data_IF_309728914564
#
_entry.id   IF_309728914564
#
_cell.length_a   1.000
_cell.length_b   1.000
_cell.length_c   1.000
_cell.angle_alpha   90.00
_cell.angle_beta   90.00
_cell.angle_gamma   90.00
#
_symmetry.space_group_name_H-M   'P 1'
#
loop_
_entity.id
_entity.type
_entity.pdbx_description
1 polymer ?
#
# COMPACT_ATOMS: atom_id res chain seq x y z
N UNK A 1 8.27 -4.60 28.49
CA UNK A 1 6.73 -4.81 29.51
C UNK A 1 6.13 -5.26 28.17
N UNK A 2 6.02 -4.19 27.22
CA UNK A 2 4.87 -4.38 26.10
C UNK A 2 4.90 -5.60 24.94
N UNK A 3 6.38 -6.07 25.17
CA UNK A 3 6.76 -7.44 24.46
C UNK A 3 6.26 -8.56 24.99
N UNK A 4 6.29 -8.40 26.72
CA UNK A 4 5.70 -9.67 27.37
C UNK A 4 4.43 -9.77 27.25
N UNK A 5 3.93 -8.85 27.16
CA UNK A 5 2.12 -9.04 27.38
C UNK A 5 2.12 -9.54 25.87
N UNK A 6 2.76 -9.41 24.43
CA UNK A 6 2.23 -10.15 23.81
C UNK A 6 2.90 -11.21 23.24
N UNK A 7 3.28 -12.00 24.15
CA UNK A 7 4.15 -12.89 24.03
C UNK A 7 3.42 -14.55 24.28
N UNK A 8 2.33 -13.73 25.49
CA UNK A 8 1.94 -15.19 26.01
C UNK A 8 0.46 -15.24 25.16
N UNK A 9 -0.15 -13.87 24.38
CA UNK A 9 -0.51 -14.52 22.96
C UNK A 9 -0.46 -15.27 21.64
N UNK A 10 -0.93 -15.64 21.21
CA UNK A 10 -0.72 -16.37 19.72
C UNK A 10 -0.17 -15.02 18.39
N UNK A 11 0.60 -14.54 18.17
CA UNK A 11 0.87 -13.63 17.06
C UNK A 11 0.67 -13.94 15.80
N UNK A 12 -0.22 -13.74 14.84
CA UNK A 12 0.20 -14.24 13.29
C UNK A 12 0.52 -12.95 12.41
N UNK A 13 0.43 -13.27 11.50
CA UNK A 13 0.90 -12.35 10.13
C UNK A 13 -0.54 -11.96 9.69
N UNK A 14 -0.87 -10.19 10.01
CA UNK A 14 -1.87 -10.20 8.96
C UNK A 14 -2.10 -10.26 7.85
N UNK A 15 -2.99 -10.81 7.32
CA UNK A 15 -3.74 -10.46 5.64
C UNK A 15 -4.10 -9.49 5.04
N UNK A 16 -4.44 -8.97 4.29
CA UNK A 16 -4.83 -7.63 3.43
C UNK A 16 -6.07 -7.76 4.03
N UNK A 17 -6.98 -9.19 3.93
CA UNK A 17 -8.13 -9.50 4.33
C UNK A 17 -8.85 -8.65 5.88
N UNK A 18 -7.33 -8.97 6.45
CA UNK A 18 -7.26 -8.99 8.28
C UNK A 18 -7.13 -6.99 8.43
N UNK A 19 -6.45 -6.35 7.75
CA UNK A 19 -6.56 -4.93 7.62
C UNK A 19 -7.50 -4.66 7.36
N UNK A 20 -8.09 -4.99 5.99
CA UNK A 20 -9.48 -4.46 5.43
C UNK A 20 -10.59 -4.68 6.31
N UNK A 21 -10.76 -5.71 7.30
CA UNK A 21 -11.58 -5.86 7.86
C UNK A 21 -11.32 -4.49 9.26
N UNK A 22 -10.55 -5.08 9.74
CA UNK A 22 -10.19 -4.15 10.69
C UNK A 22 -10.53 -2.70 10.40
N UNK A 23 -10.03 -2.18 9.37
CA UNK A 23 -10.66 -0.53 8.62
C UNK A 23 -12.08 -0.90 8.61
N UNK A 24 -13.08 -1.62 8.36
CA UNK A 24 -14.15 -1.65 8.50
C UNK A 24 -14.91 -1.62 9.74
N UNK A 25 -14.16 -1.43 10.71
CA UNK A 25 -14.64 -2.02 12.65
C UNK A 25 -14.78 -3.22 12.70
N UNK A 26 -13.72 -4.25 12.02
CA UNK A 26 -14.66 -5.46 12.29
C UNK A 26 -12.62 -6.91 12.77
N UNK A 27 -12.98 -7.68 13.71
CA UNK A 27 -11.91 -8.37 14.34
C UNK A 27 -11.90 -9.75 13.52
N UNK A 28 -10.75 -10.45 13.69
CA UNK A 28 -10.81 -11.82 14.19
C UNK A 28 -11.84 -12.30 14.56
N UNK A 29 -12.61 -13.72 14.48
CA UNK A 29 -12.80 -14.35 15.34
C UNK A 29 -12.43 -15.51 15.76
N UNK A 30 -12.46 -15.64 17.54
CA UNK A 30 -11.65 -16.58 17.59
C UNK A 30 -12.56 -17.23 18.52
N UNK A 31 -12.09 -18.54 18.97
CA UNK A 31 -12.55 -19.82 19.60
C UNK A 31 -12.12 -19.40 21.22
N UNK A 32 -12.45 -20.44 22.18
CA UNK A 32 -12.59 -19.95 23.38
C UNK A 32 -10.93 -20.24 24.35
N UNK A 33 -10.17 -20.85 23.25
CA UNK A 33 -8.67 -21.38 23.48
C UNK A 33 -7.64 -19.63 22.70
N UNK A 34 -8.11 -18.84 22.43
CA UNK A 34 -7.83 -17.92 20.91
C UNK A 34 -7.30 -18.09 19.78
N UNK A 35 -7.51 -19.24 19.40
CA UNK A 35 -7.37 -19.62 18.35
C UNK A 35 -8.12 -18.76 17.37
N UNK A 36 -7.83 -18.42 16.21
CA UNK A 36 -8.53 -17.68 14.84
C UNK A 36 -9.56 -18.95 14.34
N UNK A 37 -10.67 -18.98 14.07
CA UNK A 37 -11.84 -19.64 13.21
C UNK A 37 -11.74 -19.30 11.91
N UNK A 38 -11.30 -20.20 11.19
CA UNK A 38 -11.40 -20.57 9.65
C UNK A 38 -11.44 -22.02 9.15
N UNK A 39 -12.31 -21.42 8.00
CA UNK A 39 -12.47 -22.77 7.09
C UNK A 39 -11.49 -23.38 6.17
N UNK A 40 -10.84 -24.26 5.71
CA UNK A 40 -10.28 -24.90 4.24
C UNK A 40 -10.93 -25.87 3.76
N UNK A 41 -10.62 -25.12 2.55
CA UNK A 41 -10.76 -25.62 0.97
C UNK A 41 -9.93 -26.25 0.25
N UNK A 42 -10.03 -27.34 -0.25
CA UNK A 42 -8.97 -27.80 -1.82
C UNK A 42 -8.15 -28.42 -1.27
N UNK A 43 -7.05 -29.37 -1.79
CA UNK A 43 -6.08 -30.41 -1.21
C UNK A 43 -4.61 -30.41 -1.23
N UNK A 44 -3.71 -30.46 -0.46
CA UNK A 44 -2.68 -30.11 -0.37
C UNK A 44 -1.86 -30.44 -1.87
N UNK A 45 -1.34 -29.81 -2.18
CA UNK A 45 -0.45 -30.50 -3.60
C UNK A 45 1.02 -29.61 -3.11
N UNK A 46 2.19 -30.48 -3.26
CA UNK A 46 3.54 -30.19 -2.49
C UNK A 46 3.81 -29.33 -3.98
N UNK A 47 3.61 -29.37 -5.33
CA UNK A 47 4.19 -28.79 -6.74
C UNK A 47 3.41 -27.49 -6.51
N UNK A 48 2.32 -27.37 -6.11
CA UNK A 48 1.77 -26.08 -6.18
C UNK A 48 1.16 -25.52 -4.21
N UNK A 49 2.08 -25.66 -3.48
CA UNK A 49 1.96 -24.85 -2.01
C UNK A 49 1.19 -24.04 -2.10
N UNK A 50 1.64 -22.83 -3.01
CA UNK A 50 0.97 -21.82 -2.49
C UNK A 50 -0.68 -21.37 -3.05
N UNK A 51 -1.22 -22.07 -3.95
CA UNK A 51 -2.34 -22.51 -4.21
C UNK A 51 -3.18 -23.51 -4.51
N UNK A 52 -2.70 -24.28 -3.37
CA UNK A 52 -3.87 -25.52 -3.56
C UNK A 52 -4.39 -25.13 -2.28
N UNK A 53 -4.22 -24.67 -1.21
CA UNK A 53 -5.63 -24.38 -0.26
C UNK A 53 -6.23 -23.36 0.05
N UNK A 54 -7.52 -22.93 0.06
CA UNK A 54 -7.85 -21.95 0.57
C UNK A 54 -8.64 -21.13 1.95
N UNK A 55 -7.84 -20.23 2.47
CA UNK A 55 -8.47 -20.49 4.25
C UNK A 55 -9.67 -19.49 3.83
N UNK A 56 -10.46 -19.66 4.56
CA UNK A 56 -11.56 -18.35 4.46
C UNK A 56 -11.92 -18.18 5.80
N UNK A 57 -11.53 -17.56 6.61
CA UNK A 57 -11.55 -16.20 8.37
C UNK A 57 -12.60 -15.91 8.14
N UNK A 58 -13.37 -16.22 10.02
CA UNK A 58 -14.28 -15.70 10.07
C UNK A 58 -14.18 -14.13 10.96
N UNK A 59 -14.95 -13.67 10.69
CA UNK A 59 -14.84 -11.59 11.57
C UNK A 59 -16.65 -11.71 12.25
N UNK A 60 -15.96 -10.74 13.29
CA UNK A 60 -17.10 -10.65 13.88
C UNK A 60 -16.81 -8.77 13.95
N UNK A 61 -17.64 -8.61 14.24
CA UNK A 61 -17.68 -7.07 14.93
C UNK A 61 -16.89 -6.64 16.39
N UNK A 62 -16.18 -5.40 15.78
CA UNK A 62 -14.87 -5.19 17.14
C UNK A 62 -16.15 -4.55 18.34
N UNK A 63 -15.80 -4.94 19.57
CA UNK A 63 -16.37 -4.65 20.63
C UNK A 63 -15.85 -3.03 21.02
N UNK A 64 -14.54 -2.56 20.69
CA UNK A 64 -13.94 -1.73 21.09
C UNK A 64 -14.15 -0.62 19.71
N UNK A 65 -14.62 -1.16 18.54
CA UNK A 65 -14.99 -0.15 17.32
C UNK A 65 -15.57 1.35 18.01
N UNK A 66 -14.34 2.47 17.59
CA UNK A 66 -15.08 3.76 17.69
C UNK A 66 -15.95 4.46 16.41
N UNK A 67 -16.01 3.30 15.53
CA UNK A 67 -16.67 4.54 14.56
C UNK A 67 -16.17 4.85 13.28
N UNK A 68 -14.60 4.99 13.49
CA UNK A 68 -13.33 5.57 12.72
C UNK A 68 -12.97 4.82 11.45
N UNK A 69 -13.62 5.15 10.32
CA UNK A 69 -13.10 4.39 9.23
C UNK A 69 -11.99 4.81 8.44
N UNK A 70 -10.49 4.75 8.35
CA UNK A 70 -9.38 4.84 7.74
C UNK A 70 -9.45 3.81 6.99
N UNK A 71 -8.25 4.62 6.25
CA UNK A 71 -8.20 3.84 4.62
C UNK A 71 -6.51 3.07 4.89
N UNK A 72 -6.87 2.45 3.83
CA UNK A 72 -5.53 1.27 3.73
C UNK A 72 -4.16 1.60 2.92
N UNK A 73 -2.95 1.90 3.29
CA UNK A 73 -1.81 2.43 2.56
C UNK A 73 -1.11 1.07 2.45
N UNK A 74 -1.10 0.49 1.03
CA UNK A 74 -0.21 -0.83 1.00
C UNK A 74 0.87 -0.98 0.31
N UNK A 75 1.50 -1.34 0.75
CA UNK A 75 3.12 -1.14 -0.19
C UNK A 75 3.26 -2.53 -0.70
N UNK A 76 3.52 -2.80 -1.74
CA UNK A 76 4.13 -4.35 -2.32
C UNK A 76 5.75 -4.12 -2.69
N UNK A 77 6.44 -4.90 -1.69
CA UNK A 77 7.64 -4.76 -1.19
C UNK A 77 8.00 -6.31 -2.67
N UNK A 78 9.64 -5.73 -2.41
CA UNK A 78 10.34 -6.87 -3.08
C UNK A 78 9.74 -7.69 -4.58
N UNK A 79 9.77 -6.85 -5.65
CA UNK A 79 8.74 -7.28 -6.57
C UNK A 79 9.31 -8.82 -7.25
N UNK A 80 10.47 -8.99 -7.11
CA UNK A 80 11.51 -10.08 -7.57
C UNK A 80 11.09 -11.41 -6.96
N UNK A 81 10.83 -11.11 -5.66
CA UNK A 81 10.07 -12.30 -4.58
C UNK A 81 8.93 -12.46 -4.53
N UNK A 82 7.96 -11.81 -5.29
CA UNK A 82 6.27 -11.98 -5.41
C UNK A 82 6.11 -12.92 -6.95
N UNK A 83 5.23 -13.62 -6.86
CA UNK A 83 4.58 -13.91 -8.38
C UNK A 83 4.20 -12.91 -9.01
N UNK A 84 4.74 -13.23 -10.69
CA UNK A 84 4.32 -12.41 -11.54
C UNK A 84 3.13 -12.01 -12.00
N UNK A 85 2.12 -12.45 -11.36
CA UNK A 85 0.91 -12.17 -11.26
C UNK A 85 0.35 -11.54 -9.67
N UNK A 86 1.10 -11.01 -9.09
CA UNK A 86 0.73 -10.48 -7.56
C UNK A 86 0.15 -9.60 -7.55
N UNK A 87 0.11 -8.25 -8.52
CA UNK A 87 -0.51 -7.41 -8.79
C UNK A 87 -1.98 -7.88 -9.07
N UNK A 88 -2.27 -8.40 -9.98
CA UNK A 88 -3.64 -8.66 -10.12
C UNK A 88 -3.99 -9.71 -9.12
N UNK A 89 -3.31 -10.78 -8.52
CA UNK A 89 -3.90 -11.01 -7.12
C UNK A 89 -4.84 -9.96 -6.37
N UNK A 90 -3.78 -8.92 -5.76
CA UNK A 90 -4.18 -7.72 -4.97
C UNK A 90 -5.44 -7.43 -6.29
N UNK A 91 -5.12 -6.93 -7.25
CA UNK A 91 -6.62 -6.43 -7.47
C UNK A 91 -8.23 -7.76 -7.80
N UNK A 92 -7.80 -8.95 -7.53
CA UNK A 92 -8.95 -9.58 -7.32
C UNK A 92 -9.43 -9.67 -5.86
N UNK A 93 -8.14 -9.61 -4.73
CA UNK A 93 -8.56 -9.37 -3.17
C UNK A 93 -9.77 -8.09 -2.78
N UNK A 94 -9.14 -7.03 -3.62
CA UNK A 94 -9.83 -5.78 -3.28
C UNK A 94 -11.25 -5.43 -3.59
N UNK A 95 -10.97 -7.01 -5.08
CA UNK A 95 -12.59 -6.90 -5.89
C UNK A 95 -13.71 -7.53 -4.98
N UNK A 96 -12.95 -8.99 -4.55
CA UNK A 96 -13.67 -9.40 -3.10
C UNK A 96 -14.24 -8.95 -2.36
N UNK A 97 -13.45 -7.88 -1.28
CA UNK A 97 -13.89 -7.67 -0.57
C UNK A 97 -14.35 -6.06 -0.27
N UNK A 98 -14.98 -5.84 -1.80
CA UNK A 98 -15.55 -4.34 -2.34
C UNK A 98 -14.37 -3.13 -2.12
N UNK A 99 -13.62 -3.20 -2.01
CA UNK A 99 -12.72 -2.05 -2.18
C UNK A 99 -11.82 -1.75 -3.53
N UNK A 100 -12.30 -2.24 -4.28
CA UNK A 100 -11.84 -1.84 -5.82
C UNK A 100 -12.07 -0.76 -5.98
N UNK A 101 -11.96 0.40 -5.92
CA UNK A 101 -12.33 1.55 -6.96
C UNK A 101 -13.19 1.25 -8.29
N UNK A 102 -12.24 0.70 -9.21
CA UNK A 102 -12.69 0.24 -10.01
C UNK A 102 -13.82 -0.62 -10.58
N UNK A 103 -14.42 -1.35 -9.68
CA UNK A 103 -15.64 -2.09 -9.64
C UNK A 103 -16.29 -1.97 -8.27
N UNK A 104 -16.30 -0.58 -7.26
CA UNK A 104 -16.85 -0.12 -6.50
C UNK A 104 -16.26 1.44 -6.59
N UNK A 105 -16.97 1.99 -7.31
CA UNK A 105 -16.28 3.60 -7.36
C UNK A 105 -17.04 4.34 -5.82
N UNK A 106 -16.77 5.19 -5.25
CA UNK A 106 -16.98 6.10 -4.65
C UNK A 106 -18.22 7.01 -5.31
N UNK A 107 -19.29 6.64 -5.01
CA UNK A 107 -20.47 7.59 -5.36
C UNK A 107 -19.72 9.07 -5.39
N UNK A 108 -20.41 10.09 -6.45
CA UNK A 108 -20.56 11.67 -6.09
C UNK A 108 -19.04 11.99 -5.87
N UNK A 109 -17.68 10.93 -5.68
CA UNK A 109 -16.67 11.76 -5.59
C UNK A 109 -16.01 11.02 -7.11
N UNK A 110 -15.02 12.27 -7.39
CA UNK A 110 -14.32 12.21 -8.72
C UNK A 110 -12.76 11.84 -8.62
N UNK A 111 -12.26 11.02 -9.39
CA UNK A 111 -11.00 10.70 -8.96
C UNK A 111 -9.44 11.52 -9.31
N UNK A 112 -9.95 12.47 -10.04
CA UNK A 112 -9.30 13.87 -10.02
C UNK A 112 -10.00 15.01 -9.67
N UNK A 113 -9.66 15.72 -8.26
CA UNK A 113 -9.94 16.69 -7.52
C UNK A 113 -8.75 17.95 -7.72
N UNK A 114 -9.18 18.76 -8.70
CA UNK A 114 -7.75 20.32 -8.85
C UNK A 114 -6.54 19.64 -9.44
N UNK A 115 -7.24 18.85 -10.06
CA UNK A 115 -6.06 18.30 -11.13
C UNK A 115 -5.07 17.47 -10.58
N UNK A 116 -5.40 17.18 -8.94
CA UNK A 116 -4.60 16.08 -8.55
C UNK A 116 -5.42 14.54 -8.16
N UNK A 117 -4.85 13.58 -7.82
CA UNK A 117 -5.73 12.39 -7.61
C UNK A 117 -6.34 12.50 -6.22
N UNK A 118 -7.99 12.29 -5.79
CA UNK A 118 -8.29 12.32 -4.65
C UNK A 118 -8.31 11.23 -4.18
N UNK A 119 -7.11 11.06 -3.27
CA UNK A 119 -7.34 9.67 -2.42
C UNK A 119 -8.05 9.65 -1.53
N UNK A 120 -9.14 10.75 -1.65
CA UNK A 120 -10.39 9.85 -0.70
C UNK A 120 -11.70 9.35 -1.70
N UNK A 121 -11.35 8.93 -3.04
CA UNK A 121 -12.10 8.60 -3.69
C UNK A 121 -12.65 7.12 -3.70
N UNK A 122 -12.73 6.24 -2.77
CA UNK A 122 -12.43 4.97 -2.68
C UNK A 122 -13.44 4.31 -1.81
N UNK A 123 -13.86 3.76 -1.59
CA UNK A 123 -15.32 3.21 0.00
C UNK A 123 -14.17 3.44 0.74
N UNK A 124 -12.94 2.34 0.61
CA UNK A 124 -11.77 2.15 1.65
C UNK A 124 -10.76 2.90 1.69
N UNK A 125 -10.34 3.97 0.83
CA UNK A 125 -9.63 5.00 0.95
C UNK A 125 -8.19 4.31 0.66
N UNK A 126 -8.22 3.49 -0.46
CA UNK A 126 -7.05 2.65 -0.96
C UNK A 126 -5.87 3.17 -1.59
N UNK A 127 -4.79 3.45 -0.98
CA UNK A 127 -3.22 3.83 -1.89
C UNK A 127 -2.54 2.92 -2.07
N UNK A 128 -2.08 2.65 -3.46
CA UNK A 128 -1.42 1.52 -3.06
C UNK A 128 0.35 2.33 -3.25
N UNK A 129 1.31 1.55 -3.31
CA UNK A 129 2.64 2.02 -2.91
C UNK A 129 3.60 0.83 -3.52
N UNK A 130 4.95 1.23 -3.81
CA UNK A 130 6.31 0.71 -4.19
C UNK A 130 7.39 0.99 -4.55
N UNK A 131 8.44 0.78 -4.31
CA UNK A 131 10.26 0.82 -4.48
C UNK A 131 9.88 0.77 -5.68
N UNK A 132 10.02 -0.64 -6.59
CA UNK A 132 9.41 -0.76 -7.77
C UNK A 132 9.36 -0.96 -9.15
N UNK A 133 10.03 -0.40 -10.07
CA UNK A 133 9.79 0.33 -11.02
C UNK A 133 8.71 -1.46 -11.53
N UNK A 134 8.89 -2.11 -12.09
CA UNK A 134 8.39 -3.69 -12.47
C UNK A 134 6.95 -3.84 -11.88
N UNK A 135 7.07 -3.66 -10.24
CA UNK A 135 5.82 -3.43 -9.70
C UNK A 135 4.73 -2.21 -9.86
N UNK A 136 5.51 -1.46 -10.91
CA UNK A 136 4.85 -0.27 -10.69
C UNK A 136 4.09 0.02 -11.98
N UNK A 137 4.72 -0.98 -12.78
CA UNK A 137 4.27 -1.38 -14.14
C UNK A 137 3.19 -2.28 -14.06
N UNK A 138 3.49 -3.43 -13.28
CA UNK A 138 2.24 -4.28 -13.23
C UNK A 138 0.91 -3.39 -13.11
N UNK A 139 1.52 -2.75 -11.80
CA UNK A 139 -0.12 -2.06 -11.18
C UNK A 139 -0.62 -1.27 -12.29
N UNK A 140 0.07 -0.18 -12.99
CA UNK A 140 -0.34 0.29 -14.41
C UNK A 140 -1.50 -0.80 -15.17
N UNK A 141 -0.81 -1.86 -15.31
CA UNK A 141 -0.96 -2.68 -16.21
C UNK A 141 -2.59 -3.45 -15.89
N UNK A 142 -3.05 -3.78 -14.46
CA UNK A 142 -3.74 -4.58 -13.86
C UNK A 142 -4.95 -3.15 -13.94
N UNK A 143 -4.67 -2.06 -12.61
CA UNK A 143 -5.48 -1.25 -12.17
C UNK A 143 -5.71 0.26 -13.53
N UNK A 144 -5.38 0.13 -14.88
CA UNK A 144 -5.34 1.33 -15.64
C UNK A 144 -4.95 2.51 -15.49
N UNK A 145 -4.18 2.88 -14.41
CA UNK A 145 -4.12 3.79 -13.76
C UNK A 145 -5.33 4.87 -13.10
N UNK A 146 -6.09 3.45 -12.57
CA UNK A 146 -7.69 4.06 -11.63
C UNK A 146 -7.91 4.02 -10.06
N UNK A 147 -6.39 3.41 -9.61
CA UNK A 147 -6.09 3.52 -8.39
C UNK A 147 -5.08 4.15 -7.86
N UNK A 148 -5.51 5.19 -6.44
CA UNK A 148 -4.58 5.91 -6.70
C UNK A 148 -3.01 5.18 -6.11
N UNK A 149 -1.82 5.53 -6.64
CA UNK A 149 -0.48 4.43 -6.51
C UNK A 149 0.49 5.72 -6.79
N UNK A 150 1.29 5.21 -5.56
CA UNK A 150 2.49 5.92 -5.22
C UNK A 150 4.04 5.35 -5.62
N UNK A 151 4.95 6.22 -6.54
CA UNK A 151 5.93 5.40 -6.74
C UNK A 151 7.13 6.21 -5.53
N UNK A 152 7.52 5.11 -4.67
CA UNK A 152 8.40 5.56 -3.65
C UNK A 152 9.96 5.48 -4.32
N UNK A 153 10.53 7.01 -3.60
CA UNK A 153 11.94 7.43 -4.03
C UNK A 153 12.49 6.73 -3.25
N UNK A 154 13.90 6.04 -3.67
CA UNK A 154 14.63 5.32 -2.52
C UNK A 154 16.30 5.26 -3.68
N UNK A 155 17.53 5.78 -3.04
CA UNK A 155 18.74 5.64 -3.76
C UNK A 155 19.16 3.94 -4.00
N UNK A 156 19.68 3.27 -5.14
CA UNK A 156 19.85 1.63 -5.46
C UNK A 156 18.49 1.29 -5.10
N UNK A 157 17.47 1.70 -5.49
CA UNK A 157 16.44 0.76 -6.05
C UNK A 157 15.97 0.98 -7.70
N UNK A 158 15.44 -0.40 -8.55
CA UNK A 158 14.80 -0.47 -9.68
C UNK A 158 14.33 0.78 -10.69
N UNK A 159 14.74 1.91 -10.35
CA UNK A 159 14.87 3.10 -11.50
C UNK A 159 15.73 4.37 -10.68
N UNK A 160 16.71 3.64 -10.19
CA UNK A 160 18.31 4.28 -9.48
C UNK A 160 19.10 4.72 -9.95
N UNK A 161 19.50 4.74 -11.42
CA UNK A 161 20.45 5.39 -12.76
C UNK A 161 20.59 6.35 -12.28
N UNK A 162 18.88 7.10 -12.05
CA UNK A 162 18.30 8.34 -11.64
C UNK A 162 18.98 9.26 -10.90
N UNK A 163 19.90 10.11 -10.92
CA UNK A 163 20.45 11.38 -10.00
C UNK A 163 19.40 12.08 -9.12
N UNK A 164 18.95 12.07 -7.98
CA UNK A 164 17.51 12.55 -7.26
C UNK A 164 18.83 14.03 -6.74
N UNK A 165 19.92 13.95 -6.61
CA UNK A 165 20.45 15.24 -6.48
C UNK A 165 20.76 16.51 -7.58
N UNK A 166 20.43 16.06 -8.65
CA UNK A 166 19.97 16.95 -10.23
C UNK A 166 18.75 17.19 -10.67
N UNK A 167 18.30 18.73 -10.83
CA UNK A 167 17.00 18.86 -10.92
C UNK A 167 16.49 17.89 -12.04
N UNK A 168 17.55 17.48 -13.15
CA UNK A 168 17.25 16.88 -14.61
C UNK A 168 16.79 15.69 -14.11
N UNK A 169 17.87 14.88 -12.70
CA UNK A 169 17.23 13.22 -12.39
C UNK A 169 16.33 13.24 -12.09
N UNK A 170 16.21 14.15 -10.55
CA UNK A 170 14.63 14.32 -10.15
C UNK A 170 13.31 14.16 -11.18
N UNK A 171 13.63 15.07 -12.15
CA UNK A 171 12.33 15.59 -12.96
C UNK A 171 11.89 14.03 -13.93
N UNK A 172 13.35 13.35 -14.42
CA UNK A 172 13.62 11.66 -15.03
C UNK A 172 12.71 10.93 -14.27
N UNK A 173 12.62 10.94 -12.51
CA UNK A 173 12.23 10.00 -11.68
C UNK A 173 10.64 9.95 -11.78
N UNK A 174 10.52 11.67 -11.90
CA UNK A 174 8.96 11.87 -11.50
C UNK A 174 8.02 11.53 -13.21
N UNK A 175 8.60 11.61 -14.02
CA UNK A 175 8.29 11.20 -15.39
C UNK A 175 8.35 9.98 -15.63
N UNK A 176 8.93 8.96 -15.00
CA UNK A 176 8.97 7.49 -15.32
C UNK A 176 7.52 7.07 -13.91
N UNK A 177 7.17 7.87 -12.95
CA UNK A 177 5.96 7.81 -12.25
C UNK A 177 5.13 8.71 -13.28
N UNK A 178 4.91 9.04 -13.83
CA UNK A 178 3.82 9.64 -14.82
C UNK A 178 3.67 8.48 -15.83
N UNK A 179 4.81 8.07 -16.48
CA UNK A 179 4.80 6.94 -17.65
C UNK A 179 3.95 5.69 -17.20
N UNK A 180 4.06 5.56 -15.87
CA UNK A 180 3.44 4.07 -15.48
C UNK A 180 2.16 4.72 -14.93
N UNK A 181 1.49 5.99 -14.45
CA UNK A 181 0.61 5.80 -14.26
C UNK A 181 0.28 6.04 -12.35
N UNK A 182 1.62 6.43 -11.86
CA UNK A 182 1.61 7.08 -10.62
C UNK A 182 1.37 8.41 -10.02
N UNK A 183 0.19 8.41 -9.38
CA UNK A 183 -0.63 9.83 -9.00
C UNK A 183 0.82 10.54 -7.64
N UNK A 184 1.16 9.79 -7.06
CA UNK A 184 1.73 10.49 -6.07
C UNK A 184 3.57 9.65 -5.72
N UNK A 185 4.23 10.77 -5.80
CA UNK A 185 5.89 10.51 -5.22
C UNK A 185 6.18 10.72 -3.91
N UNK A 186 6.88 9.61 -3.58
CA UNK A 186 6.71 8.91 -2.27
C UNK A 186 8.74 9.72 -1.80
N UNK A 187 9.25 10.20 -1.61
CA UNK A 187 10.81 10.56 -1.52
C UNK A 187 10.90 10.64 0.02
N UNK A 188 11.92 10.18 0.26
CA UNK A 188 12.37 9.86 1.71
C UNK A 188 13.12 11.47 2.00
N UNK A 189 12.89 11.34 3.61
CA UNK A 189 13.64 13.14 3.56
C UNK A 189 14.66 12.43 4.91
N UNK A 190 15.47 13.38 5.25
CA UNK A 190 16.75 12.90 6.23
C UNK A 190 16.56 13.42 7.22
N UNK A 191 17.26 13.00 8.67
CA UNK A 191 17.09 13.37 9.80
C UNK A 191 16.89 12.22 10.87
N UNK A 192 17.35 12.67 11.58
CA UNK A 192 17.01 11.23 12.72
C UNK A 192 15.82 10.73 13.27
N UNK A 193 15.53 9.49 13.65
CA UNK A 193 16.52 8.70 13.82
C UNK A 193 16.85 8.04 12.44
N UNK A 194 16.21 8.33 11.50
CA UNK A 194 16.43 7.76 10.26
C UNK A 194 17.95 8.35 9.33
N UNK A 195 18.57 7.42 9.03
CA UNK A 195 20.17 7.83 8.13
C UNK A 195 19.49 7.97 6.58
N UNK A 196 18.68 8.63 6.00
CA UNK A 196 18.28 8.52 4.86
C UNK A 196 18.91 9.89 4.36
N UNK A 197 18.94 9.89 2.36
CA UNK A 197 19.57 11.48 2.23
C UNK A 197 18.26 11.78 2.28
N UNK A 198 18.23 13.33 1.90
CA UNK A 198 17.27 14.01 1.46
C UNK A 198 16.99 14.68 0.26
N UNK A 199 15.50 13.86 0.18
CA UNK A 199 14.89 13.63 -1.46
C UNK A 199 13.72 14.36 -1.43
N UNK A 200 13.31 15.10 -0.52
CA UNK A 200 12.35 16.20 -0.66
C UNK A 200 12.87 17.60 -0.40
N UNK A 201 13.63 18.19 -0.80
CA UNK A 201 13.79 19.80 -0.42
C UNK A 201 13.02 20.02 -0.48
N UNK A 202 13.22 21.72 -0.98
CA UNK A 202 12.07 22.73 -1.18
C UNK A 202 11.94 22.66 -3.13
N UNK A 203 13.05 22.82 -3.55
CA UNK A 203 12.94 22.24 -5.22
C UNK A 203 12.94 21.08 -5.70
N UNK A 204 12.92 19.98 -5.10
CA UNK A 204 12.51 18.83 -4.92
C UNK A 204 10.84 18.59 -5.23
N UNK A 205 10.55 18.83 -3.82
CA UNK A 205 8.84 18.84 -3.63
C UNK A 205 8.06 20.09 -4.76
N UNK A 206 9.12 21.21 -4.99
CA UNK A 206 8.50 22.01 -6.11
C UNK A 206 8.20 21.33 -7.47
N UNK A 207 9.45 20.53 -7.98
CA UNK A 207 8.92 19.77 -9.19
C UNK A 207 7.54 18.67 -8.92
N UNK A 208 7.51 17.94 -7.68
CA UNK A 208 6.67 16.88 -7.59
C UNK A 208 5.35 17.46 -7.92
N UNK A 209 4.86 19.05 -7.28
CA UNK A 209 3.72 19.93 -7.31
C UNK A 209 3.60 20.32 -8.57
N UNK A 210 4.52 20.41 -9.49
CA UNK A 210 4.67 21.20 -10.60
C UNK A 210 4.55 20.08 -11.61
N UNK A 211 4.38 18.88 -11.30
CA UNK A 211 4.25 18.04 -12.13
C UNK A 211 2.61 17.28 -12.02
N UNK A 212 2.06 17.76 -11.12
CA UNK A 212 0.91 17.48 -11.30
C UNK A 212 0.63 16.35 -9.71
N UNK A 213 1.64 16.10 -9.23
CA UNK A 213 1.58 14.84 -8.62
C UNK A 213 1.20 15.13 -6.72
N UNK A 214 0.51 14.13 -6.28
CA UNK A 214 0.83 14.44 -5.07
C UNK A 214 2.41 14.39 -4.44
N UNK A 215 2.74 14.61 -3.26
CA UNK A 215 3.72 14.52 -2.19
C UNK A 215 3.88 13.87 -0.94
N UNK A 216 4.18 12.49 -0.91
CA UNK A 216 3.76 11.82 0.37
C UNK A 216 5.12 11.03 0.93
N UNK A 217 5.75 12.46 1.50
CA UNK A 217 7.42 11.84 2.26
C UNK A 217 7.25 10.76 2.97
N UNK A 218 8.49 10.26 3.20
CA UNK A 218 8.71 9.16 4.47
C UNK A 218 9.98 9.13 4.70
N UNK A 219 10.39 8.82 6.14
CA UNK A 219 9.37 8.42 7.23
C UNK A 219 9.56 9.74 8.25
N UNK A 220 8.69 9.85 9.07
CA UNK A 220 8.44 10.88 10.07
C UNK A 220 8.36 10.67 11.36
N UNK A 221 9.45 10.48 11.89
CA UNK A 221 9.96 9.23 13.15
C UNK A 221 10.34 10.31 14.21
N UNK A 222 10.70 11.70 13.95
CA UNK A 222 10.56 11.99 14.96
C UNK A 222 9.41 13.53 14.71
N UNK A 223 9.25 14.53 15.87
CA UNK A 223 8.67 15.91 15.44
C UNK A 223 10.02 16.46 15.35
N UNK A 224 11.36 16.63 14.79
CA UNK A 224 12.32 17.72 14.45
C UNK A 224 11.94 17.27 12.54
N UNK A 225 11.14 16.00 12.32
CA UNK A 225 11.41 16.10 11.12
C UNK A 225 9.98 16.22 10.71
N UNK A 226 9.12 16.91 11.22
CA UNK A 226 7.69 17.35 11.24
C UNK A 226 7.97 19.38 10.90
#
# INVERSE_FOLDING_TARGET
>A
QAREAFSEQHQYISALEDQIRYAEGKMLKRDANGERIYTVTGTWNPDKPRDCLTYKFEYVDDPQDTGNRPGVYIEFKESWLNPSDFEKRVYNKLDELGWNIITKPCDGEPFYKNNKVNVGNTNGKVILQTFSLESLRRTAEEFKGKIPMCFLLWEGNGATDLKHDTPQGYASFINLGLEYKAHIIGPCIAGAPNDYPEMNAPWQAYLIKKSGMLNHPYSFDSYAQM
#
